data_IF_722615111371
#
_entry.id   IF_722615111371
#
_cell.length_a   1.000
_cell.length_b   1.000
_cell.length_c   1.000
_cell.angle_alpha   90.00
_cell.angle_beta   90.00
_cell.angle_gamma   90.00
#
_symmetry.space_group_name_H-M   'P 1'
#
loop_
_entity.id
_entity.type
_entity.pdbx_description
1 polymer ?
#
# COMPACT_ATOMS: atom_id res chain seq x y z
N UNK A 1 -12.27 16.40 -34.22
CA UNK A 1 -11.20 16.98 -33.59
C UNK A 1 -10.22 15.62 -33.02
N UNK A 2 -9.06 15.70 -32.70
CA UNK A 2 -8.04 14.76 -32.41
C UNK A 2 -7.08 14.92 -30.96
N UNK A 3 -7.04 14.18 -30.08
CA UNK A 3 -5.91 14.60 -29.07
C UNK A 3 -4.64 13.87 -29.34
N UNK A 4 -3.59 14.16 -29.28
CA UNK A 4 -2.17 13.31 -28.70
C UNK A 4 -1.76 13.36 -26.92
N UNK A 5 -1.89 12.23 -26.69
CA UNK A 5 -1.11 11.75 -25.78
C UNK A 5 0.01 11.03 -25.51
N UNK A 6 1.73 12.17 -24.86
CA UNK A 6 3.10 11.82 -25.08
C UNK A 6 3.04 11.24 -23.34
N UNK A 7 3.53 10.19 -23.56
CA UNK A 7 4.22 9.72 -22.06
C UNK A 7 5.10 8.90 -21.66
N UNK A 8 6.19 8.82 -20.50
CA UNK A 8 6.67 7.69 -20.73
C UNK A 8 6.08 6.79 -20.05
N UNK A 9 7.07 5.27 -19.72
CA UNK A 9 6.44 4.39 -18.98
C UNK A 9 5.46 4.76 -17.74
N UNK A 10 4.67 4.17 -17.25
CA UNK A 10 4.15 3.65 -15.74
C UNK A 10 4.97 2.73 -14.84
N UNK A 11 4.65 3.80 -13.49
CA UNK A 11 4.95 2.61 -12.52
C UNK A 11 3.69 2.01 -12.63
N UNK A 12 4.10 0.45 -12.15
CA UNK A 12 3.01 -0.67 -12.11
C UNK A 12 2.39 -0.26 -10.67
N UNK A 13 0.96 -0.02 -11.35
CA UNK A 13 0.02 0.16 -9.49
C UNK A 13 0.05 1.64 -9.48
N UNK A 14 0.46 2.37 -10.45
CA UNK A 14 -0.15 3.90 -10.46
C UNK A 14 -1.35 4.56 -10.64
N UNK A 15 -2.00 3.61 -11.28
CA UNK A 15 -3.38 4.02 -11.86
C UNK A 15 -3.48 5.05 -12.39
N UNK A 16 -2.08 5.43 -13.13
CA UNK A 16 -2.32 6.43 -13.96
C UNK A 16 -3.14 6.57 -15.43
N UNK A 17 -3.44 7.65 -16.02
CA UNK A 17 -4.06 7.36 -17.04
C UNK A 17 -3.18 6.28 -17.96
N UNK A 18 -2.18 6.79 -18.75
CA UNK A 18 -1.15 5.54 -19.55
C UNK A 18 -1.63 4.07 -18.71
N UNK A 19 -1.11 4.25 -17.62
CA UNK A 19 -1.49 2.50 -16.97
C UNK A 19 -2.98 1.72 -17.39
N UNK A 20 -3.80 2.55 -16.94
CA UNK A 20 -5.20 2.27 -17.96
C UNK A 20 -5.15 1.69 -18.85
N UNK A 21 -4.97 2.62 -19.94
CA UNK A 21 -5.35 2.74 -21.31
C UNK A 21 -3.91 1.44 -21.87
N UNK A 22 -2.61 1.47 -21.17
CA UNK A 22 -1.47 0.53 -21.62
C UNK A 22 -2.33 -0.91 -21.45
N UNK A 23 -3.13 -1.23 -20.23
CA UNK A 23 -3.83 -2.74 -19.84
C UNK A 23 -5.06 -2.93 -20.93
N UNK A 24 -5.72 -1.90 -21.35
CA UNK A 24 -6.86 -2.14 -22.34
C UNK A 24 -6.07 -2.02 -23.48
N UNK A 25 -5.00 -1.39 -24.20
CA UNK A 25 -4.77 -2.33 -25.12
C UNK A 25 -3.95 -3.12 -25.30
N UNK A 26 -3.33 -3.62 -24.20
CA UNK A 26 -2.64 -4.87 -24.31
C UNK A 26 -3.81 -6.28 -24.16
N UNK A 27 -4.94 -5.92 -23.97
CA UNK A 27 -6.20 -6.69 -23.89
C UNK A 27 -6.38 -6.48 -25.28
N UNK A 28 -6.26 -5.91 -26.32
CA UNK A 28 -7.12 -5.40 -27.46
C UNK A 28 -8.24 -5.27 -26.94
N UNK A 29 -8.44 -4.21 -26.10
CA UNK A 29 -9.93 -3.43 -25.83
C UNK A 29 -10.04 -2.09 -26.37
N UNK A 30 -9.16 -1.74 -26.62
CA UNK A 30 -9.14 0.09 -27.20
C UNK A 30 -9.65 -0.06 -28.35
N UNK A 31 -11.10 0.92 -28.56
CA UNK A 31 -12.04 1.22 -30.12
C UNK A 31 -10.40 1.49 -31.20
N UNK A 32 -11.41 1.11 -32.45
CA UNK A 32 -10.42 1.51 -33.66
C UNK A 32 -10.21 3.12 -34.12
N UNK A 33 -10.41 3.55 -32.77
CA UNK A 33 -10.28 5.73 -33.13
C UNK A 33 -8.76 5.54 -32.19
N UNK A 34 -7.83 4.52 -31.63
CA UNK A 34 -7.00 4.82 -31.10
C UNK A 34 -5.99 4.38 -31.94
N UNK A 35 -4.98 4.94 -32.09
CA UNK A 35 -3.51 4.98 -32.43
C UNK A 35 -2.45 4.55 -31.14
N UNK A 36 -1.67 3.81 -31.34
CA UNK A 36 -0.85 3.52 -29.79
C UNK A 36 0.59 3.22 -30.84
N UNK A 37 1.75 4.25 -30.30
CA UNK A 37 2.55 3.97 -30.74
C UNK A 37 3.46 3.18 -29.62
N UNK A 38 3.76 3.04 -29.34
CA UNK A 38 4.59 2.15 -28.18
C UNK A 38 6.19 1.50 -28.78
N UNK A 39 6.87 2.12 -28.01
CA UNK A 39 8.17 1.39 -28.04
C UNK A 39 9.14 1.33 -26.65
N UNK A 40 9.52 0.13 -26.25
CA UNK A 40 10.10 -0.46 -24.63
C UNK A 40 11.41 -1.30 -24.91
N UNK A 41 12.26 -1.06 -24.82
CA UNK A 41 13.36 -2.23 -24.27
C UNK A 41 12.70 -3.52 -23.52
N UNK A 42 13.32 -4.58 -24.60
CA UNK A 42 13.28 -5.70 -24.51
C UNK A 42 14.00 -6.59 -23.92
N UNK A 43 13.87 -7.66 -23.25
CA UNK A 43 14.57 -8.43 -22.20
C UNK A 43 15.00 -7.88 -20.80
N UNK A 44 16.52 -8.45 -20.21
CA UNK A 44 16.69 -7.91 -18.86
C UNK A 44 17.35 -6.75 -19.02
N UNK A 45 16.83 -6.02 -17.99
CA UNK A 45 17.68 -4.33 -17.95
C UNK A 45 18.88 -4.51 -17.13
N UNK A 46 20.01 -3.87 -17.81
CA UNK A 46 21.46 -4.12 -16.49
C UNK A 46 21.96 -2.82 -17.28
N UNK A 47 22.00 -1.86 -16.38
CA UNK A 47 22.83 -0.51 -17.09
C UNK A 47 23.89 -0.55 -17.03
N UNK A 48 24.90 -1.88 -15.80
CA UNK A 48 26.13 -1.85 -16.14
C UNK A 48 26.55 -2.88 -17.52
N UNK A 49 25.46 -3.40 -17.92
CA UNK A 49 26.11 -4.11 -19.32
C UNK A 49 25.57 -2.88 -20.40
N UNK A 50 26.88 -2.16 -20.88
CA UNK A 50 26.53 -1.49 -21.45
C UNK A 50 26.87 -1.74 -23.12
N UNK A 51 26.93 -2.70 -23.62
CA UNK A 51 26.60 -3.17 -24.85
C UNK A 51 24.89 -3.72 -25.30
N UNK A 52 24.62 -3.91 -24.19
CA UNK A 52 23.09 -4.43 -24.09
C UNK A 52 22.77 -3.07 -24.19
N UNK A 53 22.37 -2.19 -23.34
CA UNK A 53 22.07 -1.03 -22.75
C UNK A 53 22.13 -0.28 -23.96
N UNK A 54 22.72 -0.14 -24.96
CA UNK A 54 23.17 0.84 -26.32
C UNK A 54 22.47 0.10 -27.05
N UNK A 55 22.03 -1.12 -27.27
CA UNK A 55 21.24 -2.00 -28.10
C UNK A 55 19.84 -1.34 -27.98
N UNK A 56 19.60 -1.63 -26.43
CA UNK A 56 18.40 -1.05 -26.05
C UNK A 56 17.94 0.34 -26.65
N UNK A 57 18.63 1.18 -26.28
CA UNK A 57 18.94 2.40 -26.28
C UNK A 57 18.26 2.53 -28.15
N UNK A 58 19.32 2.56 -28.94
CA UNK A 58 18.38 1.86 -30.31
C UNK A 58 17.01 1.51 -30.56
N UNK A 59 16.69 0.41 -30.13
CA UNK A 59 15.46 0.25 -30.33
C UNK A 59 14.79 0.95 -29.71
N UNK A 60 14.45 1.61 -28.70
CA UNK A 60 14.13 2.58 -28.16
C UNK A 60 13.48 3.52 -28.93
N UNK A 61 14.83 4.35 -29.13
CA UNK A 61 14.72 5.78 -30.38
C UNK A 61 14.47 5.25 -31.67
N UNK A 62 14.97 4.36 -31.74
CA UNK A 62 14.90 3.92 -33.19
C UNK A 62 15.62 5.29 -33.96
N UNK A 63 14.76 5.50 -34.98
CA UNK A 63 15.14 6.92 -36.00
C UNK A 63 15.98 7.68 -35.52
N UNK A 64 15.72 8.88 -34.33
CA UNK A 64 15.95 9.41 -33.54
C UNK A 64 17.53 9.26 -33.26
N UNK A 65 18.44 7.47 -32.65
CA UNK A 65 19.26 7.34 -32.81
C UNK A 65 20.19 6.74 -33.99
N UNK A 66 19.83 6.92 -35.11
CA UNK A 66 20.56 6.28 -36.12
C UNK A 66 21.85 6.72 -36.37
N UNK A 67 22.77 6.30 -36.67
CA UNK A 67 24.03 6.76 -36.74
C UNK A 67 24.31 7.83 -37.93
N UNK A 68 23.29 7.72 -38.46
CA UNK A 68 23.90 8.49 -40.45
C UNK A 68 22.74 9.55 -40.09
N UNK A 69 21.67 9.78 -39.53
CA UNK A 69 20.08 10.69 -39.66
C UNK A 69 19.68 10.94 -38.48
N UNK A 70 20.19 10.18 -37.38
CA UNK A 70 19.52 10.73 -36.16
C UNK A 70 20.19 11.78 -35.19
N UNK A 71 19.59 12.34 -34.21
CA UNK A 71 19.75 13.61 -33.94
C UNK A 71 20.25 13.28 -32.38
N UNK A 72 20.09 12.19 -31.57
CA UNK A 72 20.51 11.61 -30.61
C UNK A 72 21.59 10.44 -31.14
N UNK A 73 22.39 10.79 -29.75
CA UNK A 73 23.57 10.46 -29.79
C UNK A 73 23.38 9.23 -27.95
N UNK A 74 23.32 8.05 -28.18
CA UNK A 74 22.96 7.09 -27.42
C UNK A 74 24.25 6.87 -26.03
N UNK A 75 25.67 6.91 -26.65
CA UNK A 75 26.80 7.36 -25.95
C UNK A 75 26.19 8.55 -25.04
N UNK A 76 25.83 9.43 -25.16
CA UNK A 76 25.90 10.24 -24.22
C UNK A 76 24.56 10.35 -23.54
N UNK A 77 23.32 9.64 -24.58
CA UNK A 77 22.08 9.05 -23.09
C UNK A 77 22.53 8.35 -22.42
N UNK A 78 23.63 6.83 -22.71
CA UNK A 78 23.89 6.26 -21.72
C UNK A 78 24.65 6.67 -20.53
N UNK A 79 25.82 7.97 -20.91
CA UNK A 79 26.38 8.25 -19.83
C UNK A 79 25.51 9.14 -18.62
N UNK A 80 24.11 9.69 -19.30
CA UNK A 80 22.92 10.64 -18.35
C UNK A 80 22.28 9.22 -17.55
N UNK A 81 22.49 7.82 -17.63
CA UNK A 81 21.60 6.99 -17.41
C UNK A 81 22.64 6.78 -16.01
N UNK A 82 24.22 6.83 -16.05
CA UNK A 82 25.04 6.44 -15.25
C UNK A 82 25.21 7.33 -14.12
N UNK A 83 24.71 8.59 -14.38
CA UNK A 83 24.75 9.90 -13.69
C UNK A 83 23.74 9.72 -12.39
N UNK A 84 24.07 9.33 -11.35
CA UNK A 84 23.04 9.59 -9.97
C UNK A 84 22.21 10.63 -9.91
N UNK A 85 22.40 11.80 -10.42
CA UNK A 85 22.54 12.89 -10.26
C UNK A 85 20.75 13.20 -11.25
N UNK A 86 21.08 12.46 -11.93
CA UNK A 86 20.35 12.56 -13.46
C UNK A 86 19.27 11.17 -13.30
N UNK A 87 19.81 10.37 -13.08
CA UNK A 87 19.30 8.73 -13.08
C UNK A 87 20.13 7.89 -11.25
N UNK A 88 19.10 8.30 -10.51
CA UNK A 88 19.46 7.56 -9.18
C UNK A 88 19.64 6.24 -9.13
N UNK A 89 18.45 5.50 -9.89
CA UNK A 89 18.14 4.15 -9.49
C UNK A 89 18.22 3.48 -11.51
N UNK A 90 18.09 1.97 -10.99
CA UNK A 90 18.02 1.43 -12.62
C UNK A 90 16.45 1.52 -12.92
N UNK A 91 15.61 1.79 -12.26
CA UNK A 91 14.12 1.71 -12.15
C UNK A 91 13.92 3.57 -12.87
N UNK A 92 14.31 4.36 -12.98
CA UNK A 92 14.14 5.60 -13.20
C UNK A 92 15.27 5.59 -14.88
N UNK A 93 15.96 4.63 -14.96
CA UNK A 93 16.82 4.54 -15.79
C UNK A 93 16.00 3.23 -16.85
N UNK A 94 14.99 2.48 -16.45
CA UNK A 94 14.22 1.79 -17.16
C UNK A 94 13.01 2.60 -17.80
N UNK A 95 12.35 3.29 -16.69
CA UNK A 95 11.54 4.23 -16.72
C UNK A 95 11.75 5.04 -18.24
N UNK A 96 12.27 6.07 -17.73
CA UNK A 96 12.78 7.44 -18.32
C UNK A 96 13.50 7.43 -19.77
N UNK A 97 13.98 6.29 -19.62
CA UNK A 97 15.35 6.32 -21.25
C UNK A 97 15.20 4.86 -21.93
N UNK A 98 14.43 4.18 -21.20
CA UNK A 98 14.61 2.61 -21.64
C UNK A 98 12.82 2.47 -21.75
N UNK A 99 11.68 3.62 -21.60
CA UNK A 99 10.25 3.51 -21.46
C UNK A 99 9.52 2.25 -21.56
N UNK A 100 10.24 1.71 -20.21
CA UNK A 100 9.89 0.39 -19.56
C UNK A 100 9.20 0.49 -17.92
N UNK A 101 7.81 -0.18 -17.85
CA UNK A 101 7.11 -0.46 -16.50
C UNK A 101 7.76 -1.29 -16.04
N UNK A 102 8.67 -1.22 -14.65
CA UNK A 102 9.39 -2.28 -14.09
C UNK A 102 7.94 -2.08 -12.62
N UNK A 103 8.07 -3.16 -11.75
CA UNK A 103 7.80 -3.03 -10.42
C UNK A 103 8.79 -2.92 -9.89
N UNK A 104 8.44 -1.73 -8.94
CA UNK A 104 9.62 -0.82 -8.23
C UNK A 104 9.95 -2.09 -7.23
N UNK A 105 11.48 -1.79 -7.84
CA UNK A 105 12.30 -2.69 -6.18
C UNK A 105 12.25 -2.05 -4.85
N UNK A 106 11.74 -0.89 -5.26
CA UNK A 106 11.28 -0.26 -4.18
C UNK A 106 9.65 -0.27 -3.54
N UNK A 107 9.00 -0.96 -4.37
CA UNK A 107 7.94 -1.41 -3.47
C UNK A 107 7.58 -2.05 -2.59
N UNK A 108 7.01 -1.92 -1.50
CA UNK A 108 7.07 -2.28 0.31
C UNK A 108 6.30 -3.92 -0.43
N UNK A 109 5.51 -4.15 -0.92
CA UNK A 109 5.27 -5.61 -1.84
C UNK A 109 4.55 -5.33 -2.86
N UNK A 110 5.05 -6.36 -3.22
CA UNK A 110 5.01 -6.63 -5.19
C UNK A 110 3.10 -6.31 -4.82
N UNK A 111 2.10 -6.01 -6.23
CA UNK A 111 0.78 -6.47 -6.06
C UNK A 111 0.60 -7.93 -6.96
N UNK A 112 1.53 -8.14 -7.32
CA UNK A 112 1.45 -10.25 -7.30
C UNK A 112 0.90 -11.03 -6.19
N UNK A 113 1.65 -10.28 -5.25
CA UNK A 113 1.51 -10.92 -4.20
C UNK A 113 0.32 -10.81 -3.26
N UNK A 114 0.42 -9.27 -3.07
CA UNK A 114 -1.43 -8.69 -2.74
C UNK A 114 -2.71 -9.45 -3.29
N UNK A 115 -2.33 -9.63 -4.48
CA UNK A 115 -3.59 -9.91 -5.18
C UNK A 115 -3.80 -11.50 -5.35
N UNK A 116 -2.61 -12.53 -4.60
CA UNK A 116 -2.95 -13.54 -4.63
C UNK A 116 -4.01 -14.15 -3.04
N UNK A 117 -3.92 -12.47 -2.47
CA UNK A 117 -4.42 -13.38 -0.58
C UNK A 117 -5.14 -12.62 -0.88
N UNK A 118 -6.17 -11.83 -1.55
CA UNK A 118 -7.36 -12.08 -1.71
C UNK A 118 -8.48 -13.38 -1.60
N UNK A 119 -9.18 -13.36 -0.15
CA UNK A 119 -10.10 -14.19 -0.37
C UNK A 119 -11.41 -13.84 0.23
N UNK A 120 -12.48 -12.81 -0.47
CA UNK A 120 -13.51 -12.46 0.13
C UNK A 120 -14.60 -13.35 1.17
N UNK A 121 -14.40 -13.04 2.14
CA UNK A 121 -15.37 -13.81 2.83
C UNK A 121 -16.07 -12.43 4.02
N UNK A 122 -17.19 -12.62 4.89
CA UNK A 122 -17.84 -12.20 6.07
C UNK A 122 -17.40 -12.53 7.20
N UNK A 123 -16.62 -11.77 7.84
CA UNK A 123 -16.23 -12.22 8.95
C UNK A 123 -17.28 -12.23 10.50
N UNK A 124 -18.11 -13.32 11.06
CA UNK A 124 -19.09 -13.09 11.98
C UNK A 124 -19.30 -12.23 12.67
N UNK A 125 -20.20 -11.62 13.57
CA UNK A 125 -19.87 -10.53 14.82
C UNK A 125 -19.05 -11.52 16.21
N UNK A 126 -19.46 -12.53 15.87
CA UNK A 126 -18.96 -13.75 16.86
C UNK A 126 -17.33 -13.82 16.79
N UNK A 127 -16.92 -14.01 15.69
CA UNK A 127 -15.28 -14.24 15.23
C UNK A 127 -14.69 -12.75 16.24
N UNK A 128 -13.83 -13.51 16.88
CA UNK A 128 -12.67 -12.24 17.68
C UNK A 128 -11.53 -12.10 17.11
N UNK A 129 -11.84 -10.51 16.74
CA UNK A 129 -11.04 -9.43 16.20
C UNK A 129 -9.44 -9.16 16.99
N UNK A 130 -9.01 -8.64 16.27
CA UNK A 130 -8.53 -7.19 16.64
C UNK A 130 -8.61 -6.08 15.75
N UNK A 131 -7.81 -4.69 16.00
CA UNK A 131 -8.07 -3.84 15.04
C UNK A 131 -7.12 -2.61 15.35
N UNK A 132 -6.99 -2.68 13.90
CA UNK A 132 -5.53 -1.08 13.75
C UNK A 132 -6.42 0.05 13.28
N UNK A 133 -5.73 1.12 13.99
CA UNK A 133 -6.43 2.46 13.60
C UNK A 133 -4.85 3.62 13.54
N UNK A 134 -5.21 3.78 12.24
CA UNK A 134 -4.57 5.23 11.89
C UNK A 134 -5.00 6.16 11.42
N UNK A 135 -5.21 7.63 12.39
CA UNK A 135 -6.31 8.80 11.67
C UNK A 135 -5.16 9.71 11.20
N UNK A 136 -5.85 10.28 10.17
CA UNK A 136 -5.76 11.88 9.73
C UNK A 136 -6.57 12.79 9.83
N UNK A 137 -6.38 14.20 10.34
CA UNK A 137 -7.63 15.28 9.82
C UNK A 137 -7.73 15.68 8.69
N UNK A 138 -6.65 15.70 7.74
CA UNK A 138 -7.10 16.76 6.90
C UNK A 138 -6.86 15.90 5.05
N UNK A 139 -5.41 15.61 5.14
CA UNK A 139 -5.16 15.29 3.86
C UNK A 139 -4.54 13.55 3.40
N UNK A 140 -4.25 12.92 4.60
CA UNK A 140 -4.08 11.29 4.60
C UNK A 140 -5.52 11.04 4.98
N UNK A 141 -5.35 9.31 4.60
CA UNK A 141 -6.88 8.22 5.12
C UNK A 141 -6.80 8.37 6.46
N UNK A 142 -8.30 8.28 6.81
CA UNK A 142 -8.74 7.71 8.61
C UNK A 142 -8.59 6.27 8.27
N UNK A 143 -8.05 5.19 8.66
CA UNK A 143 -8.39 3.87 8.36
C UNK A 143 -8.88 3.26 9.43
N UNK A 144 -9.88 2.60 9.67
CA UNK A 144 -9.85 1.17 10.66
C UNK A 144 -9.62 -0.20 9.71
N UNK A 145 -8.66 -0.91 10.35
CA UNK A 145 -8.40 -2.44 10.37
C UNK A 145 -9.11 -3.55 10.87
N UNK A 146 -9.95 -4.74 10.35
CA UNK A 146 -9.83 -5.88 11.46
C UNK A 146 -9.04 -6.92 11.24
N UNK A 147 -8.36 -7.58 11.91
CA UNK A 147 -7.65 -8.62 11.49
C UNK A 147 -8.42 -10.40 12.65
N UNK A 148 -9.15 -10.49 12.03
CA UNK A 148 -9.54 -12.67 12.48
C UNK A 148 -8.59 -12.68 13.43
N UNK A 149 -8.79 -13.30 15.13
CA UNK A 149 -8.04 -13.93 15.47
C UNK A 149 -7.59 -15.46 15.41
N UNK A 150 -8.66 -15.78 14.46
CA UNK A 150 -8.61 -17.04 14.03
C UNK A 150 -7.18 -17.55 13.34
N UNK A 151 -7.01 -16.47 12.03
CA UNK A 151 -6.43 -17.11 10.85
C UNK A 151 -5.40 -15.84 10.43
N UNK A 152 -5.75 -14.62 11.04
CA UNK A 152 -4.92 -13.48 10.48
C UNK A 152 -5.76 -13.08 9.28
N UNK A 153 -6.68 -13.43 8.94
CA UNK A 153 -7.52 -12.45 7.90
C UNK A 153 -7.59 -11.07 8.10
N UNK A 154 -7.51 -10.15 7.33
CA UNK A 154 -7.41 -8.99 7.80
C UNK A 154 -8.42 -8.30 6.47
N UNK A 155 -9.37 -7.47 6.86
CA UNK A 155 -10.61 -6.52 6.68
C UNK A 155 -10.71 -5.29 6.92
N UNK A 156 -11.52 -4.25 6.09
CA UNK A 156 -12.01 -2.72 6.07
C UNK A 156 -12.83 -3.03 7.23
N UNK A 157 -13.42 -1.95 8.45
CA UNK A 157 -14.08 -1.85 8.99
C UNK A 157 -14.75 -0.04 8.86
N UNK A 158 -13.70 0.49 8.61
CA UNK A 158 -13.80 2.05 8.13
C UNK A 158 -12.54 2.61 7.08
N UNK A 159 -13.07 3.16 6.39
CA UNK A 159 -11.97 4.13 5.77
C UNK A 159 -12.74 5.40 4.62
N UNK A 160 -11.97 6.81 5.20
CA UNK A 160 -12.44 7.80 5.48
C UNK A 160 -11.40 8.45 4.24
N UNK A 161 -11.58 9.22 2.96
CA UNK A 161 -10.35 9.48 1.98
C UNK A 161 -11.16 10.97 1.63
N UNK A 162 -9.68 11.76 1.69
CA UNK A 162 -10.39 13.38 0.75
C UNK A 162 -10.32 12.87 -0.46
N UNK A 163 -11.68 13.12 -0.93
CA UNK A 163 -12.25 13.47 -2.69
C UNK A 163 -10.96 13.71 -3.36
N UNK A 164 -10.99 13.55 -4.60
CA UNK A 164 -10.49 14.28 -5.37
C UNK A 164 -10.52 15.59 -5.88
N UNK A 165 -10.20 16.04 -6.54
CA UNK A 165 -10.40 17.65 -7.37
C UNK A 165 -11.16 18.35 -6.48
N UNK A 166 -11.95 19.48 -6.94
CA UNK A 166 -12.55 20.58 -6.03
C UNK A 166 -13.50 19.99 -4.98
N UNK A 167 -13.87 18.81 -4.49
CA UNK A 167 -14.78 17.98 -3.84
C UNK A 167 -13.73 17.86 -2.64
N UNK A 168 -12.80 17.77 -2.61
CA UNK A 168 -11.48 18.25 -1.73
C UNK A 168 -11.46 19.20 -0.80
N UNK A 169 -11.79 20.06 -1.55
CA UNK A 169 -11.17 21.97 -0.97
C UNK A 169 -11.71 21.98 0.21
N UNK A 170 -11.40 22.16 1.67
CA UNK A 170 -11.31 21.95 2.87
C UNK A 170 -12.09 21.06 3.29
N UNK A 171 -11.71 19.77 2.63
CA UNK A 171 -12.32 18.41 3.40
C UNK A 171 -11.53 18.09 4.73
N UNK A 172 -11.89 17.81 5.45
CA UNK A 172 -11.84 17.41 6.93
C UNK A 172 -12.25 16.37 7.09
N UNK A 173 -11.31 15.16 7.97
CA UNK A 173 -11.90 13.57 7.98
C UNK A 173 -13.75 14.18 8.83
N UNK A 174 -14.64 13.34 8.68
CA UNK A 174 -15.98 13.41 9.66
C UNK A 174 -15.77 12.85 11.29
N UNK A 175 -15.03 13.23 12.05
CA UNK A 175 -14.39 12.42 12.85
C UNK A 175 -15.26 11.67 13.94
N UNK A 176 -17.07 12.50 14.05
CA UNK A 176 -17.87 11.88 14.78
C UNK A 176 -17.95 10.76 14.35
N UNK A 177 -18.23 10.31 13.21
CA UNK A 177 -18.67 9.35 12.02
C UNK A 177 -17.83 7.90 12.37
N UNK A 178 -16.45 8.77 12.21
CA UNK A 178 -14.89 7.55 12.33
C UNK A 178 -14.75 7.26 14.06
N UNK A 179 -15.27 7.78 15.13
CA UNK A 179 -15.50 7.23 16.42
C UNK A 179 -17.01 6.89 16.53
N UNK A 180 -17.97 6.73 16.24
CA UNK A 180 -19.12 6.33 15.66
C UNK A 180 -19.09 4.93 15.48
N UNK A 181 -18.04 5.00 14.61
CA UNK A 181 -17.73 3.43 13.92
C UNK A 181 -17.13 2.50 14.99
N UNK A 182 -15.48 3.34 15.53
CA UNK A 182 -15.19 2.30 16.45
C UNK A 182 -15.78 2.12 17.48
N UNK A 183 -16.44 2.78 18.44
CA UNK A 183 -17.44 2.34 19.34
C UNK A 183 -18.70 1.11 18.82
N UNK A 184 -19.22 1.23 17.38
CA UNK A 184 -20.18 0.41 17.22
C UNK A 184 -19.18 -0.83 16.83
N UNK A 185 -18.24 -0.58 15.88
CA UNK A 185 -17.07 -2.17 16.41
C UNK A 185 -16.79 -2.75 17.82
N UNK A 186 -16.57 -2.08 18.98
CA UNK A 186 -15.93 -2.34 19.91
C UNK A 186 -17.12 -3.04 20.75
N UNK A 187 -18.25 -2.72 20.87
CA UNK A 187 -19.45 -2.78 21.52
C UNK A 187 -20.19 -3.63 20.96
N UNK A 188 -19.65 -3.85 19.11
CA UNK A 188 -20.80 -5.32 18.43
C UNK A 188 -19.92 -6.45 18.74
N UNK A 189 -18.70 -6.42 18.78
CA UNK A 189 -17.68 -7.58 18.17
C UNK A 189 -16.89 -7.96 19.16
N UNK A 190 -16.22 -9.12 19.20
CA UNK A 190 -15.05 -9.39 20.85
C UNK A 190 -13.95 -8.55 20.16
N UNK A 191 -13.21 -7.79 20.60
CA UNK A 191 -12.59 -6.94 20.47
C UNK A 191 -11.20 -7.33 21.43
N UNK A 192 -10.55 -8.45 20.81
CA UNK A 192 -9.18 -9.07 21.66
C UNK A 192 -8.35 -7.67 22.16
N UNK A 193 -7.51 -7.08 21.16
CA UNK A 193 -7.17 -6.16 21.30
C UNK A 193 -7.05 -4.57 20.26
N UNK A 194 -6.84 -3.08 20.46
CA UNK A 194 -6.79 -2.29 19.38
C UNK A 194 -5.88 -1.70 19.86
N UNK A 195 -5.25 -1.68 18.44
CA UNK A 195 -3.96 -0.61 18.74
C UNK A 195 -4.20 0.99 17.41
N UNK A 196 -4.06 1.68 18.17
CA UNK A 196 -4.14 2.96 17.72
C UNK A 196 -3.65 3.76 17.94
N UNK A 197 -3.41 4.86 16.62
CA UNK A 197 -1.85 5.56 16.55
C UNK A 197 -2.97 6.86 17.34
N UNK A 198 -2.07 7.56 18.51
CA UNK A 198 -2.83 8.76 18.79
C UNK A 198 -2.08 9.80 18.22
N UNK A 199 -1.93 9.64 17.68
CA UNK A 199 -1.39 11.16 16.77
C UNK A 199 -2.77 11.60 16.17
N UNK A 200 -2.55 12.94 16.22
CA UNK A 200 -3.73 14.02 16.20
C UNK A 200 -5.44 13.33 16.96
N UNK A 201 -5.21 12.02 17.51
CA UNK A 201 -6.53 11.44 17.99
C UNK A 201 -6.37 11.33 19.23
N UNK A 202 -5.47 11.73 20.16
CA UNK A 202 -5.22 11.26 21.78
C UNK A 202 -5.89 11.06 22.45
N UNK A 203 -6.69 12.26 22.51
CA UNK A 203 -7.85 12.72 23.27
C UNK A 203 -9.02 11.54 23.30
N UNK A 204 -9.26 10.88 21.75
CA UNK A 204 -10.38 10.02 21.02
C UNK A 204 -9.92 9.19 21.65
N UNK A 205 -8.74 8.22 21.63
CA UNK A 205 -8.30 7.18 21.74
C UNK A 205 -7.92 7.13 23.49
N UNK A 206 -7.82 8.42 23.93
CA UNK A 206 -7.41 8.08 25.94
C UNK A 206 -9.06 7.78 26.46
N UNK A 207 -10.26 8.52 26.16
CA UNK A 207 -11.57 8.04 25.69
C UNK A 207 -11.86 6.84 25.71
N UNK A 208 -11.70 6.36 24.73
CA UNK A 208 -12.11 4.93 23.94
C UNK A 208 -11.16 4.14 24.78
N UNK A 209 -10.10 4.53 25.77
CA UNK A 209 -9.77 3.03 26.69
C UNK A 209 -10.05 3.41 28.24
N UNK A 210 -10.62 4.41 28.16
CA UNK A 210 -11.27 4.57 29.37
C UNK A 210 -13.11 4.07 29.31
N UNK A 211 -13.69 4.01 28.17
CA UNK A 211 -14.77 3.73 27.85
C UNK A 211 -14.71 1.54 27.76
N UNK A 212 -13.76 1.03 27.46
CA UNK A 212 -13.41 0.30 26.51
C UNK A 212 -12.39 -0.64 27.40
N UNK A 213 -12.01 -0.15 28.65
CA UNK A 213 -10.62 -0.78 29.00
C UNK A 213 -9.29 -0.26 28.45
N UNK A 214 -8.13 -0.24 28.78
CA UNK A 214 -6.97 -0.06 28.75
C UNK A 214 -6.09 -1.16 28.47
N UNK A 215 -6.81 -2.40 28.46
CA UNK A 215 -6.40 -3.42 28.35
C UNK A 215 -6.67 -4.27 26.52
N UNK A 216 -7.90 -3.48 26.46
CA UNK A 216 -8.34 -3.65 24.97
C UNK A 216 -7.70 -2.54 24.07
N UNK A 217 -8.15 -1.00 24.44
CA UNK A 217 -7.43 -0.08 23.39
C UNK A 217 -6.41 0.37 23.88
N UNK A 218 -5.43 0.09 23.08
CA UNK A 218 -3.89 0.49 23.44
C UNK A 218 -3.27 2.00 22.49
N UNK A 219 -2.88 2.75 22.76
CA UNK A 219 -2.13 3.87 22.07
C UNK A 219 -0.99 3.17 21.71
N UNK A 220 -0.71 3.17 20.45
CA UNK A 220 0.37 2.59 19.48
C UNK A 220 1.05 3.38 18.68
N UNK A 221 2.01 4.08 19.16
CA UNK A 221 2.88 5.05 18.06
C UNK A 221 3.47 4.76 16.45
N UNK A 222 2.84 5.10 15.32
CA UNK A 222 3.52 4.65 14.31
C UNK A 222 4.69 5.19 13.71
N UNK A 223 4.83 6.24 14.55
CA UNK A 223 6.20 7.38 14.48
C UNK A 223 7.13 6.13 15.06
N UNK A 224 7.26 5.21 15.68
CA UNK A 224 8.29 4.58 16.47
C UNK A 224 8.97 3.93 15.44
N UNK A 225 9.94 4.21 14.96
CA UNK A 225 10.38 3.32 13.80
C UNK A 225 10.81 1.77 13.95
N UNK A 226 11.43 1.36 15.47
CA UNK A 226 12.21 0.34 15.80
C UNK A 226 10.32 -0.54 15.85
N UNK A 227 9.50 -0.01 16.40
CA UNK A 227 7.81 -1.03 16.79
C UNK A 227 7.49 -0.91 15.35
N UNK A 228 7.46 0.04 14.92
CA UNK A 228 6.83 -0.16 13.49
C UNK A 228 7.23 -1.27 12.70
N UNK A 229 8.57 -1.05 12.63
CA UNK A 229 9.36 -1.68 11.46
C UNK A 229 9.17 -3.40 11.44
N UNK A 230 9.02 -3.45 13.00
CA UNK A 230 9.13 -5.46 13.20
C UNK A 230 7.18 -5.50 12.97
N UNK A 231 6.27 -4.66 12.90
CA UNK A 231 4.94 -4.97 12.82
C UNK A 231 5.46 -5.05 11.28
N UNK A 232 5.38 -4.60 10.44
CA UNK A 232 5.82 -4.19 9.01
C UNK A 232 6.54 -5.55 8.51
N UNK A 233 7.23 -6.09 8.94
CA UNK A 233 8.31 -6.61 8.51
C UNK A 233 7.45 -8.16 9.04
N UNK A 234 6.88 -8.94 10.41
CA UNK A 234 5.87 -9.39 10.57
C UNK A 234 4.81 -10.13 9.51
N UNK A 235 4.16 -8.95 9.19
CA UNK A 235 3.38 -8.64 8.24
C UNK A 235 3.99 -8.93 7.13
N UNK A 236 4.66 -8.48 6.24
CA UNK A 236 5.32 -8.37 5.15
C UNK A 236 5.68 -10.09 4.97
N UNK A 237 6.40 -10.68 5.93
CA UNK A 237 6.97 -11.94 5.47
C UNK A 237 6.04 -13.09 5.92
N UNK A 238 4.85 -12.70 5.91
CA UNK A 238 3.61 -13.69 6.11
C UNK A 238 2.54 -13.46 5.31
N UNK A 239 2.87 -12.15 4.86
CA UNK A 239 2.09 -11.89 3.24
C UNK A 239 2.90 -12.67 2.05
N UNK A 240 4.42 -12.77 1.85
CA UNK A 240 4.94 -13.33 1.04
C UNK A 240 5.20 -14.60 1.36
N UNK A 241 5.07 -15.70 2.69
CA UNK A 241 4.76 -16.76 2.38
C UNK A 241 2.92 -17.24 2.17
N UNK A 242 2.15 -16.58 2.15
CA UNK A 242 1.00 -16.50 1.45
C UNK A 242 0.26 -17.61 3.33
N UNK A 243 0.33 -16.81 4.24
CA UNK A 243 -0.02 -17.64 4.80
C UNK A 243 -1.35 -16.87 5.90
N UNK A 244 -1.44 -15.48 5.03
CA UNK A 244 -2.52 -14.28 5.38
C UNK A 244 -3.40 -13.82 4.34
N UNK A 245 -4.33 -13.41 4.86
CA UNK A 245 -5.81 -13.47 3.45
C UNK A 245 -5.80 -11.96 3.74
N UNK A 246 -6.87 -11.41 2.95
CA UNK A 246 -7.69 -10.12 3.03
C UNK A 246 -8.88 -10.14 1.88
N UNK A 247 -9.65 -9.33 2.77
CA UNK A 247 -10.92 -8.81 1.83
C UNK A 247 -10.91 -8.25 0.29
N UNK A 248 -9.95 -7.94 -0.05
CA UNK A 248 -9.81 -7.25 -1.34
C UNK A 248 -10.13 -5.86 -1.99
N UNK A 249 -10.50 -4.99 -0.61
CA UNK A 249 -10.53 -3.91 -0.86
C UNK A 249 -9.89 -2.84 -1.30
N UNK A 250 -10.53 -2.41 -2.78
CA UNK A 250 -10.05 -1.87 -3.51
C UNK A 250 -8.91 -0.54 -3.22
N UNK A 251 -9.63 0.14 -2.04
CA UNK A 251 -8.86 1.73 -1.97
C UNK A 251 -7.71 1.04 -0.89
N UNK A 252 -7.77 -0.22 -0.10
CA UNK A 252 -6.96 -1.06 0.21
C UNK A 252 -5.60 -1.38 -0.75
N UNK A 253 -6.46 -2.11 -1.59
CA UNK A 253 -4.95 -2.93 -2.57
C UNK A 253 -4.35 -1.41 -3.36
N UNK A 254 -5.45 -0.19 -3.28
CA UNK A 254 -4.46 1.03 -4.03
C UNK A 254 -3.35 1.73 -3.00
N UNK A 255 -3.71 1.58 -2.09
CA UNK A 255 -3.01 1.76 -0.67
C UNK A 255 -1.60 0.61 -0.85
N UNK A 256 -1.51 -0.29 -1.09
CA UNK A 256 -0.37 -0.90 -1.11
C UNK A 256 0.24 -1.17 -2.44
N UNK A 257 -0.21 -0.82 -3.50
CA UNK A 257 0.52 -0.32 -4.45
C UNK A 257 1.24 1.19 -4.40
N UNK A 258 0.79 1.98 -3.52
CA UNK A 258 1.23 2.98 -3.40
C UNK A 258 2.59 3.15 -2.31
N UNK A 259 2.63 2.37 -1.60
CA UNK A 259 3.53 1.85 -0.10
C UNK A 259 4.99 1.69 -1.17
N UNK A 260 6.17 2.00 -0.60
CA UNK A 260 7.56 2.35 -0.95
C UNK A 260 8.27 1.91 0.20
N UNK A 261 9.07 0.98 0.37
CA UNK A 261 9.91 0.69 1.32
C UNK A 261 10.70 2.18 1.70
N UNK A 262 10.93 2.35 2.97
CA UNK A 262 11.69 3.43 3.53
C UNK A 262 12.97 2.38 4.25
N UNK A 263 14.12 1.94 4.02
CA UNK A 263 15.02 1.53 4.98
C UNK A 263 15.78 2.82 6.00
N UNK A 264 15.50 2.25 7.12
CA UNK A 264 16.41 3.35 8.34
C UNK A 264 17.14 2.16 9.33
N UNK A 265 18.74 1.65 8.91
CA UNK A 265 19.08 0.50 9.17
C UNK A 265 18.97 -0.57 8.56
N UNK A 266 18.71 -1.40 9.49
CA UNK A 266 18.45 -2.57 8.98
C UNK A 266 16.51 -2.98 9.11
N UNK A 267 16.18 -2.07 9.04
CA UNK A 267 14.19 -1.95 9.41
C UNK A 267 14.09 -1.48 8.10
N UNK A 268 12.91 -2.35 7.64
CA UNK A 268 11.60 -1.79 6.33
C UNK A 268 11.01 -1.26 6.17
N UNK A 269 10.54 0.50 6.69
CA UNK A 269 9.36 1.19 7.02
C UNK A 269 8.53 1.31 5.83
N UNK A 270 7.59 2.07 5.82
CA UNK A 270 6.55 2.02 4.62
C UNK A 270 6.82 3.72 4.85
N UNK A 271 6.65 4.33 3.54
CA UNK A 271 6.48 5.74 3.12
C UNK A 271 5.92 6.06 1.87
N UNK A 272 5.48 6.90 1.47
CA UNK A 272 4.96 7.54 0.45
C UNK A 272 6.03 7.42 -1.10
N UNK A 273 5.69 7.59 -2.17
CA UNK A 273 6.55 8.03 -3.36
C UNK A 273 8.11 9.09 -3.17
N UNK A 274 7.27 10.00 -2.92
CA UNK A 274 7.71 11.22 -2.06
C UNK A 274 6.88 12.02 -0.88
N UNK A 275 7.34 12.76 0.12
CA UNK A 275 6.43 13.59 0.93
C UNK A 275 5.48 13.96 0.57
N UNK A 276 4.95 15.03 -0.32
CA UNK A 276 3.79 15.56 -0.62
C UNK A 276 2.94 14.63 -1.16
N UNK A 277 2.90 13.66 -1.51
CA UNK A 277 2.01 12.76 -2.48
C UNK A 277 0.74 12.26 -2.14
N UNK A 278 -0.13 12.70 -3.43
CA UNK A 278 -1.37 13.21 -2.77
C UNK A 278 -2.37 11.40 -2.75
N UNK A 279 -0.93 10.36 -3.15
CA UNK A 279 -1.07 9.13 -2.91
C UNK A 279 -1.52 8.08 -1.25
N UNK A 280 -2.29 7.75 -1.29
CA UNK A 280 -2.77 7.19 0.03
C UNK A 280 -2.28 5.86 0.29
N UNK A 281 -1.43 5.66 1.83
CA UNK A 281 -1.04 4.51 1.60
C UNK A 281 -1.19 3.81 3.33
N UNK A 282 -1.91 4.47 3.86
CA UNK A 282 -2.47 4.31 5.36
C UNK A 282 -2.85 2.95 5.64
N UNK A 283 -3.68 2.40 4.94
CA UNK A 283 -3.87 1.29 5.06
C UNK A 283 -2.89 0.12 5.42
N UNK A 284 -1.31 0.31 4.67
CA UNK A 284 -0.17 -0.58 5.39
C UNK A 284 0.40 -0.50 6.58
N UNK A 285 0.01 0.77 7.35
CA UNK A 285 0.81 0.79 8.99
C UNK A 285 -0.80 0.06 9.38
N UNK A 286 -1.91 0.35 9.02
CA UNK A 286 -3.02 0.43 10.11
C UNK A 286 -3.28 -1.15 10.04
N UNK A 287 -3.08 -2.12 8.65
CA UNK A 287 -2.53 -3.58 8.65
C UNK A 287 -2.07 -4.34 10.06
N UNK A 288 -0.70 -3.29 9.70
CA UNK A 288 0.53 -4.24 10.58
C UNK A 288 0.06 -3.92 12.14
N UNK A 289 -0.55 -2.80 12.63
CA UNK A 289 -1.64 -2.68 13.99
C UNK A 289 -1.95 -3.44 14.20
N UNK A 290 -3.28 -3.70 13.50
CA UNK A 290 -3.62 -5.19 13.68
C UNK A 290 -3.62 -6.40 13.72
N UNK A 291 -2.78 -6.60 12.82
CA UNK A 291 -1.61 -7.79 13.12
C UNK A 291 -0.83 -8.12 13.88
N UNK A 292 -0.30 -6.86 14.62
CA UNK A 292 0.87 -6.80 15.73
C UNK A 292 0.17 -7.05 16.58
N UNK A 293 -1.13 -6.87 16.98
CA UNK A 293 -1.97 -6.23 18.06
C UNK A 293 -2.37 -8.16 17.84
N UNK A 294 -2.87 -8.76 16.79
CA UNK A 294 -3.29 -10.14 16.82
C UNK A 294 -2.10 -10.68 17.71
N UNK A 295 -1.12 -10.98 17.29
CA UNK A 295 0.61 -11.46 17.53
C UNK A 295 0.55 -11.47 19.03
N UNK A 296 0.33 -10.10 19.12
CA UNK A 296 0.58 -9.98 21.25
C UNK A 296 -0.41 -10.46 21.75
N UNK A 297 -1.94 -10.18 21.49
CA UNK A 297 -2.96 -10.99 22.30
C UNK A 297 -2.59 -12.35 22.01
N UNK A 298 -2.15 -13.11 21.38
CA UNK A 298 -2.00 -15.00 21.07
C UNK A 298 -0.88 -14.73 22.19
N UNK A 299 0.44 -14.37 22.19
CA UNK A 299 1.64 -14.37 22.96
C UNK A 299 1.04 -14.20 24.11
N UNK A 300 0.43 -13.05 24.49
CA UNK A 300 -0.13 -12.92 25.93
C UNK A 300 -1.34 -13.98 26.43
N UNK A 301 -1.86 -15.10 25.71
CA UNK A 301 -2.41 -15.82 25.94
C UNK A 301 -4.13 -15.82 25.96
N UNK A 302 -4.45 -14.89 25.29
CA UNK A 302 -6.17 -14.42 25.37
C UNK A 302 -6.46 -15.58 24.79
N UNK A 303 -7.77 -15.94 24.57
CA UNK A 303 -8.28 -16.57 24.54
C UNK A 303 -9.92 -15.86 24.67
N UNK A 304 -10.84 -16.36 23.54
CA UNK A 304 -12.17 -16.00 23.99
C UNK A 304 -12.53 -16.45 25.22
N UNK A 305 -13.27 -15.59 25.94
CA UNK A 305 -13.75 -15.99 27.38
C UNK A 305 -14.76 -17.12 27.25
N UNK A 306 -14.39 -18.60 27.68
CA UNK A 306 -15.27 -19.34 27.18
C UNK A 306 -17.12 -18.51 28.26
N UNK A 307 -18.02 -19.29 27.92
CA UNK A 307 -19.52 -18.81 28.44
C UNK A 307 -19.06 -19.17 30.09
N UNK A 308 -19.47 -18.45 30.60
CA UNK A 308 -19.20 -18.58 32.35
C UNK A 308 -20.07 -19.85 32.30
N UNK A 309 -19.18 -20.85 32.92
CA UNK A 309 -20.10 -22.11 33.54
C UNK A 309 -20.52 -21.70 34.44
N UNK A 310 -21.71 -21.67 34.72
CA UNK A 310 -22.66 -21.49 35.58
C UNK A 310 -22.38 -22.75 36.63
N UNK A 311 -21.84 -22.29 37.70
CA UNK A 311 -21.55 -23.50 38.96
C UNK A 311 -22.98 -23.35 39.23
N UNK A 312 -24.04 -23.97 39.06
CA UNK A 312 -25.16 -24.32 40.02
C UNK A 312 -24.71 -25.63 41.20
N UNK A 313 -24.67 -24.55 42.41
CA UNK A 313 -24.16 -25.37 44.00
C UNK A 313 -25.38 -26.13 44.38
N UNK A 314 -25.66 -27.17 43.79
CA UNK A 314 -26.65 -28.33 44.13
C UNK A 314 -25.62 -29.35 45.00
N UNK A 315 -25.71 -29.16 46.06
CA UNK A 315 -26.35 -30.01 47.42
C UNK A 315 -25.64 -29.38 48.91
#
# INVERSE_FOLDING_TARGET
>A
PWALLTTTACRLGEQSVWEVIEKQWKRGELGPEWLVHHREAKGRIDINDKPRTIRQLLDVYGPAMDPVSGWMDAERVYADMLDPTICPDEQTAARYFLNRSMAGSDAWLSSAVYDRQVRPREVPLDEPITIGFDGSLNDDSTVIRGCAMSDGYRFTLGMWEKPDGAAGAGWEVPRAEVLATLREVLRTRTVARAYMDPHEWRSDVDALAEEFGDEVVIPWATSRDTQMGYALDRLHSDMVKGVTFHDGDKRASAHYGNAYVRHKGKLRLVRKEYPNSPRKIDTVPTDALAYEARADALAAGWTAIAEPTIFFPWR
#
